data_IF_524569408030
#
_entry.id   IF_524569408030
#
_cell.length_a   1.000
_cell.length_b   1.000
_cell.length_c   1.000
_cell.angle_alpha   90.00
_cell.angle_beta   90.00
_cell.angle_gamma   90.00
#
_symmetry.space_group_name_H-M   'P 1'
#
loop_
_entity.id
_entity.type
_entity.pdbx_description
1 polymer ?
#
# COMPACT_ATOMS: atom_id res chain seq x y z
N UNK A 1 19.11 -13.95 2.35
CA UNK A 1 17.70 -14.03 2.10
C UNK A 1 16.95 -13.58 3.10
N UNK A 2 15.60 -13.06 2.88
CA UNK A 2 14.57 -12.87 3.65
C UNK A 2 13.50 -13.47 3.93
N UNK A 3 12.11 -13.40 4.24
CA UNK A 3 11.12 -13.69 5.00
C UNK A 3 10.48 -12.86 4.34
N UNK A 4 9.33 -12.76 3.06
CA UNK A 4 8.09 -11.33 2.45
C UNK A 4 7.33 -12.61 3.24
N UNK A 5 6.76 -11.62 4.84
CA UNK A 5 5.78 -11.86 5.67
C UNK A 5 4.30 -11.46 4.77
N UNK A 6 4.17 -11.49 3.57
CA UNK A 6 2.63 -10.88 2.74
C UNK A 6 2.42 -12.05 1.57
N UNK A 7 1.12 -12.04 1.19
CA UNK A 7 0.74 -12.18 -0.31
C UNK A 7 1.01 -11.69 -1.29
N UNK A 8 1.18 -10.41 -1.00
CA UNK A 8 1.19 -9.19 -2.15
C UNK A 8 2.34 -9.98 -3.46
N UNK A 9 1.74 -9.97 -4.69
CA UNK A 9 2.20 -10.17 -5.75
C UNK A 9 3.41 -9.43 -5.99
N UNK A 10 2.91 -7.84 -6.09
CA UNK A 10 3.29 -6.56 -6.30
C UNK A 10 4.46 -6.37 -5.08
N UNK A 11 4.62 -7.02 -3.93
CA UNK A 11 6.00 -6.63 -3.39
C UNK A 11 6.54 -7.77 -3.74
N UNK A 12 6.45 -8.95 -3.68
CA UNK A 12 7.34 -9.97 -4.31
C UNK A 12 8.20 -9.60 -5.43
N UNK A 13 7.32 -8.91 -6.72
CA UNK A 13 7.89 -8.44 -7.94
C UNK A 13 9.22 -7.25 -7.31
N UNK A 14 8.60 -6.49 -6.90
CA UNK A 14 9.65 -5.56 -6.41
C UNK A 14 10.86 -6.20 -6.16
N UNK A 15 10.70 -7.22 -5.10
CA UNK A 15 11.68 -7.36 -4.45
C UNK A 15 13.08 -7.84 -5.49
N UNK A 16 12.05 -9.16 -6.08
CA UNK A 16 12.72 -9.60 -7.32
C UNK A 16 13.56 -8.96 -8.41
N UNK A 17 13.16 -7.60 -8.92
CA UNK A 17 13.45 -6.45 -9.88
C UNK A 17 14.50 -6.14 -9.35
N UNK A 18 14.38 -6.08 -8.09
CA UNK A 18 15.84 -5.59 -7.12
C UNK A 18 16.75 -6.42 -6.86
N UNK A 19 16.76 -7.04 -7.19
CA UNK A 19 17.87 -8.51 -6.38
C UNK A 19 17.93 -9.04 -5.30
N UNK A 20 16.64 -8.89 -4.86
CA UNK A 20 16.95 -9.00 -3.36
C UNK A 20 16.58 -10.53 -3.38
N UNK A 21 16.40 -11.71 -2.51
CA UNK A 21 16.31 -12.97 -2.62
C UNK A 21 15.54 -13.00 -1.43
N UNK A 22 14.59 -13.58 -1.27
CA UNK A 22 13.43 -13.70 -0.50
C UNK A 22 12.76 -15.32 -0.70
N UNK A 23 11.96 -15.46 0.72
CA UNK A 23 10.73 -16.80 0.55
C UNK A 23 9.85 -15.87 0.86
N UNK A 24 8.70 -16.37 -0.05
CA UNK A 24 7.16 -15.40 0.38
C UNK A 24 6.92 -16.81 1.37
N UNK A 25 6.08 -16.08 2.38
CA UNK A 25 5.46 -16.94 3.44
C UNK A 25 4.12 -15.74 3.97
N UNK A 26 2.91 -16.52 2.99
CA UNK A 26 1.43 -15.71 3.73
C UNK A 26 0.75 -16.81 4.89
N UNK A 27 0.23 -15.20 5.41
CA UNK A 27 -0.31 -15.52 6.54
C UNK A 27 -2.08 -14.59 6.53
N UNK A 28 -3.06 -15.15 6.60
CA UNK A 28 -4.12 -14.41 6.53
C UNK A 28 -4.30 -14.06 8.06
N UNK A 29 -3.89 -12.65 7.79
CA UNK A 29 -3.99 -11.69 8.84
C UNK A 29 -5.46 -10.70 9.04
N UNK A 30 -5.81 -11.02 10.63
CA UNK A 30 -6.61 -10.00 10.71
C UNK A 30 -6.35 -8.54 10.34
N UNK A 31 -7.24 -7.97 10.20
CA UNK A 31 -6.71 -6.37 9.47
C UNK A 31 -7.64 -5.17 9.87
N UNK A 32 -8.48 -6.12 10.83
CA UNK A 32 -9.92 -4.88 11.61
C UNK A 32 -8.90 -3.77 12.84
N UNK A 33 -8.73 -2.54 11.91
CA UNK A 33 -8.68 -1.05 12.35
C UNK A 33 -9.26 0.01 12.05
N UNK A 34 -9.09 0.32 12.89
CA UNK A 34 -9.88 2.35 13.23
C UNK A 34 -9.56 2.91 12.21
N UNK A 35 -10.27 2.92 11.06
CA UNK A 35 -9.99 4.26 9.91
C UNK A 35 -10.02 5.32 9.88
N UNK A 36 -9.91 5.66 10.99
CA UNK A 36 -10.25 7.32 11.80
C UNK A 36 -9.02 7.50 12.12
N UNK A 37 -8.14 6.69 11.82
CA UNK A 37 -6.63 7.11 12.49
C UNK A 37 -6.09 7.75 11.48
N UNK A 38 -4.94 8.63 11.65
CA UNK A 38 -4.43 9.36 10.65
C UNK A 38 -3.85 8.56 10.01
N UNK A 39 -3.33 8.81 8.31
CA UNK A 39 -3.20 7.57 7.72
C UNK A 39 -1.97 6.84 8.06
N UNK A 40 -0.66 7.69 8.96
CA UNK A 40 0.34 7.57 8.89
C UNK A 40 0.54 6.56 9.90
N UNK A 41 -0.43 6.56 11.21
CA UNK A 41 -0.55 5.38 12.67
C UNK A 41 -1.54 3.93 11.57
N UNK A 42 -2.50 4.96 10.62
CA UNK A 42 -3.31 3.41 10.52
C UNK A 42 -2.24 2.53 9.80
N UNK A 43 -1.22 3.18 8.65
CA UNK A 43 -1.10 2.10 8.40
C UNK A 43 0.47 1.58 8.68
N UNK A 44 0.88 2.19 9.73
CA UNK A 44 2.18 1.45 10.90
C UNK A 44 1.19 0.31 11.79
N UNK A 45 -0.38 0.65 12.21
CA UNK A 45 -0.67 -0.22 13.28
C UNK A 45 -1.18 -1.36 12.12
N UNK A 46 -1.30 -1.91 11.35
CA UNK A 46 -1.75 -2.88 10.46
C UNK A 46 -0.08 -3.62 10.86
N UNK A 47 0.76 -3.14 10.38
CA UNK A 47 2.53 -3.87 9.92
C UNK A 47 2.72 -4.32 10.86
N UNK A 48 2.27 -3.67 12.81
CA UNK A 48 2.78 -3.92 13.42
C UNK A 48 2.15 -5.49 14.19
N UNK A 49 0.30 -5.29 13.87
CA UNK A 49 0.02 -6.53 14.05
C UNK A 49 0.19 -7.43 13.20
N UNK A 50 0.39 -7.57 12.12
CA UNK A 50 0.97 -8.59 10.99
C UNK A 50 2.11 -9.57 11.56
N UNK A 51 2.55 -8.17 12.46
CA UNK A 51 4.11 -8.86 12.66
C UNK A 51 4.24 -9.53 14.47
N UNK A 52 3.26 -9.18 14.39
CA UNK A 52 2.83 -9.81 15.85
C UNK A 52 1.70 -11.27 15.59
N UNK A 53 1.03 -11.15 14.70
CA UNK A 53 0.33 -12.66 14.28
C UNK A 53 1.31 -13.21 13.74
N UNK A 54 2.25 -12.78 12.36
CA UNK A 54 3.23 -14.07 12.01
C UNK A 54 4.16 -14.50 13.29
N UNK A 55 4.35 -13.25 14.40
CA UNK A 55 5.18 -14.78 15.43
C UNK A 55 4.37 -15.87 15.99
N UNK A 56 3.20 -14.81 16.16
CA UNK A 56 2.64 -15.84 17.24
C UNK A 56 2.44 -17.43 16.44
N UNK A 57 2.15 -17.09 15.65
CA UNK A 57 2.24 -18.53 14.60
C UNK A 57 3.27 -19.00 14.30
N UNK A 58 4.37 -18.63 14.11
CA UNK A 58 5.29 -19.16 13.38
C UNK A 58 6.92 -19.06 14.53
N UNK A 59 6.72 -18.07 15.93
CA UNK A 59 7.70 -18.17 16.34
C UNK A 59 8.96 -17.65 15.94
N UNK A 60 10.19 -17.89 16.46
CA UNK A 60 11.53 -18.16 15.72
C UNK A 60 11.78 -18.93 15.10
N UNK A 61 10.71 -19.26 13.99
CA UNK A 61 11.39 -20.52 12.91
C UNK A 61 11.98 -19.49 11.92
N UNK A 62 11.50 -17.83 11.82
CA UNK A 62 12.03 -16.92 10.69
C UNK A 62 12.66 -15.40 11.46
N UNK A 63 14.40 -15.46 11.63
CA UNK A 63 14.92 -14.20 12.06
C UNK A 63 14.53 -13.47 11.20
N UNK A 64 15.15 -13.28 9.98
CA UNK A 64 15.03 -12.02 8.85
C UNK A 64 13.53 -12.01 8.24
N UNK A 65 12.65 -10.92 8.98
CA UNK A 65 11.12 -11.27 8.21
C UNK A 65 10.49 -9.39 8.43
N UNK A 66 10.48 -9.67 6.59
CA UNK A 66 9.84 -8.22 6.31
C UNK A 66 8.13 -8.26 6.14
N UNK A 67 7.79 -7.59 6.94
CA UNK A 67 6.21 -7.13 6.42
C UNK A 67 6.31 -5.46 6.06
N UNK A 68 4.64 -5.38 5.16
CA UNK A 68 4.63 -4.13 4.53
C UNK A 68 3.39 -4.57 4.34
N UNK A 69 2.37 -3.06 4.59
CA UNK A 69 0.71 -2.97 4.59
C UNK A 69 1.18 -1.16 3.25
N UNK A 70 -0.15 -1.15 2.64
CA UNK A 70 -0.50 0.60 1.85
C UNK A 70 -1.41 0.58 1.71
N UNK A 71 -1.40 1.70 2.02
CA UNK A 71 -3.40 2.23 2.05
C UNK A 71 -3.02 3.56 1.36
N UNK A 72 -4.04 3.45 0.64
CA UNK A 72 -4.83 4.87 -0.12
C UNK A 72 -5.26 5.67 1.24
N UNK A 73 -4.76 7.10 0.82
CA UNK A 73 -5.53 8.13 1.62
C UNK A 73 -5.76 9.64 0.55
N UNK A 74 -7.09 10.31 0.84
CA UNK A 74 -7.51 11.72 0.51
C UNK A 74 -8.28 12.08 1.48
N UNK A 75 -7.87 13.85 1.36
CA UNK A 75 -8.39 14.31 2.53
C UNK A 75 -8.31 13.35 3.71
N UNK A 76 -7.05 13.39 3.97
CA UNK A 76 -7.07 12.38 5.43
C UNK A 76 -8.02 11.47 5.62
N UNK A 77 -8.98 11.04 4.80
CA UNK A 77 -9.51 9.68 4.89
C UNK A 77 -9.18 8.52 4.11
N UNK A 78 -8.89 7.16 5.07
CA UNK A 78 -8.07 6.22 4.68
C UNK A 78 -9.34 5.67 3.35
N UNK A 79 -8.74 5.83 2.01
CA UNK A 79 -9.73 4.61 0.96
C UNK A 79 -9.21 3.24 0.61
N UNK A 80 -10.06 2.30 1.21
CA UNK A 80 -9.96 0.88 1.09
C UNK A 80 -10.76 0.31 -0.58
N UNK A 81 -10.64 -0.91 -0.29
CA UNK A 81 -11.48 -1.20 -1.66
C UNK A 81 -12.86 -0.84 -1.76
N UNK A 82 -13.06 -0.51 -2.57
CA UNK A 82 -14.70 -0.30 -2.90
C UNK A 82 -15.41 -1.29 -3.18
N UNK A 83 -16.68 -1.32 -2.48
CA UNK A 83 -17.50 -2.42 -2.23
C UNK A 83 -18.25 -2.59 -3.79
N UNK A 84 -18.60 -1.47 -3.86
CA UNK A 84 -19.34 -1.39 -5.36
C UNK A 84 -19.40 0.06 -6.28
N UNK A 85 -20.10 0.25 -7.31
CA UNK A 85 -19.91 1.27 -7.93
C UNK A 85 -20.08 2.90 -7.10
N UNK A 86 -20.83 3.04 -6.34
CA UNK A 86 -21.18 4.13 -5.48
C UNK A 86 -20.24 4.60 -4.52
N UNK A 87 -19.54 3.88 -3.84
CA UNK A 87 -18.39 3.99 -3.11
C UNK A 87 -16.88 3.85 -4.03
N UNK A 88 -17.30 3.94 -4.66
CA UNK A 88 -15.59 3.65 -6.51
C UNK A 88 -15.81 5.10 -6.61
N UNK A 89 -17.15 5.60 -6.93
CA UNK A 89 -17.18 7.16 -7.12
C UNK A 89 -16.91 7.86 -6.36
N UNK A 90 -17.28 7.71 -5.24
CA UNK A 90 -17.32 8.61 -3.56
C UNK A 90 -15.48 8.38 -3.51
N UNK A 91 -14.91 7.49 -3.62
CA UNK A 91 -13.70 7.46 -3.31
C UNK A 91 -12.96 8.28 -4.93
N UNK A 92 -13.16 8.37 -5.33
CA UNK A 92 -12.50 8.96 -7.02
C UNK A 92 -13.20 10.37 -6.57
N UNK A 93 -13.95 10.80 -6.76
CA UNK A 93 -14.70 12.31 -6.10
C UNK A 93 -13.68 13.07 -5.17
N UNK A 94 -13.85 12.12 -4.05
CA UNK A 94 -12.68 12.42 -3.18
C UNK A 94 -10.66 12.76 -3.57
N UNK A 95 -10.62 11.91 -4.86
CA UNK A 95 -9.47 11.80 -5.03
C UNK A 95 -9.41 13.34 -6.40
N UNK A 96 -10.01 13.48 -6.38
CA UNK A 96 -10.82 14.56 -8.17
C UNK A 96 -10.37 16.04 -7.47
N UNK A 97 -9.02 16.65 -8.01
CA UNK A 97 -8.79 18.31 -7.36
C UNK A 97 -7.79 18.12 -5.87
N UNK A 98 -7.75 17.38 -5.89
CA UNK A 98 -7.10 17.01 -4.43
C UNK A 98 -5.76 15.89 -4.50
N UNK A 99 -5.01 16.50 -3.28
CA UNK A 99 -3.42 15.56 -2.90
C UNK A 99 -4.40 13.97 -2.18
N UNK A 100 -3.73 13.08 -3.03
CA UNK A 100 -3.62 11.23 -2.66
C UNK A 100 -2.68 10.67 -2.73
N UNK A 101 -2.10 10.44 -1.33
CA UNK A 101 -1.15 9.41 -0.92
C UNK A 101 -1.27 7.83 -0.83
N UNK A 102 -0.17 7.40 -1.00
CA UNK A 102 -0.03 6.45 -0.87
C UNK A 102 0.87 5.81 0.10
N UNK A 103 0.54 5.26 1.66
CA UNK A 103 1.50 5.33 2.70
C UNK A 103 2.04 3.59 2.67
N UNK A 104 2.95 3.47 2.49
CA UNK A 104 3.44 2.26 2.70
C UNK A 104 4.67 2.29 4.14
N UNK A 105 3.73 0.96 4.99
CA UNK A 105 4.34 1.11 5.99
C UNK A 105 5.21 -0.33 5.79
N UNK A 106 6.16 -0.21 6.72
CA UNK A 106 7.09 -1.77 6.90
C UNK A 106 7.84 -1.48 7.84
N UNK A 107 7.96 -3.12 8.05
CA UNK A 107 8.40 -3.30 9.66
C UNK A 107 9.85 -4.58 9.01
N UNK A 108 10.87 -4.04 8.99
CA UNK A 108 11.64 -5.38 8.90
C UNK A 108 12.29 -5.91 10.15
N UNK A 109 12.72 -7.07 10.61
CA UNK A 109 13.05 -7.74 11.91
C UNK A 109 14.11 -8.59 11.37
N UNK A 110 15.32 -8.48 12.61
CA UNK A 110 16.52 -9.46 12.57
C UNK A 110 16.96 -9.10 13.83
N UNK A 111 18.03 -10.57 14.05
CA UNK A 111 18.72 -10.80 15.14
C UNK A 111 19.43 -9.26 15.97
N UNK A 112 19.54 -8.89 14.98
CA UNK A 112 20.14 -7.07 15.33
C UNK A 112 19.95 -6.19 14.90
N UNK A 113 18.70 -5.98 14.51
CA UNK A 113 17.75 -5.29 14.03
C UNK A 113 16.32 -5.34 14.00
N UNK A 114 15.33 -4.09 14.30
CA UNK A 114 14.18 -4.06 14.25
C UNK A 114 13.66 -2.48 14.01
N UNK A 115 12.72 -2.54 12.46
CA UNK A 115 13.19 -0.80 12.10
C UNK A 115 11.77 -0.97 11.53
N UNK A 116 11.21 0.03 11.95
CA UNK A 116 9.95 0.55 11.46
C UNK A 116 10.03 1.69 10.10
N UNK A 117 9.61 1.42 8.91
CA UNK A 117 9.76 2.43 7.98
C UNK A 117 8.21 2.72 7.36
N UNK A 118 8.01 4.32 7.23
CA UNK A 118 6.83 4.68 6.77
C UNK A 118 7.54 6.02 5.18
N UNK A 119 6.79 4.98 4.47
CA UNK A 119 7.33 6.26 3.03
C UNK A 119 5.74 6.19 2.54
N UNK A 120 5.68 7.55 1.44
CA UNK A 120 4.42 8.24 1.14
C UNK A 120 5.01 8.57 -0.65
N UNK A 121 3.92 7.67 -1.31
CA UNK A 121 4.12 8.22 -2.72
C UNK A 121 3.06 9.65 -2.77
N UNK A 122 2.80 10.32 -3.32
CA UNK A 122 1.65 11.51 -3.34
C UNK A 122 1.44 11.84 -5.05
N UNK A 123 0.44 12.13 -5.06
CA UNK A 123 -0.25 12.67 -6.24
C UNK A 123 -1.60 13.50 -6.31
N UNK A 124 -1.16 14.62 -6.60
CA UNK A 124 -2.11 15.71 -6.66
C UNK A 124 -2.92 15.98 -8.36
N UNK A 125 -3.73 15.76 -8.28
CA UNK A 125 -4.66 15.25 -9.39
C UNK A 125 -5.28 16.35 -9.52
N UNK A 126 -5.45 16.54 -11.00
CA UNK A 126 -6.62 17.96 -11.75
C UNK A 126 -8.07 17.36 -11.26
N UNK A 127 -8.71 18.44 -11.39
CA UNK A 127 -10.29 17.56 -11.57
C UNK A 127 -10.82 16.72 -12.65
N UNK A 128 -11.60 15.31 -12.40
CA UNK A 128 -11.58 14.31 -13.16
C UNK A 128 -12.84 14.78 -13.78
N UNK A 129 -12.72 14.38 -15.02
CA UNK A 129 -13.77 14.75 -16.04
C UNK A 129 -14.72 13.55 -15.72
N UNK A 130 -16.02 14.12 -15.47
CA UNK A 130 -17.40 13.28 -15.30
C UNK A 130 -17.50 11.89 -16.19
N UNK A 131 -17.33 12.22 -17.55
CA UNK A 131 -17.51 10.95 -18.89
C UNK A 131 -16.54 10.10 -18.26
N UNK A 132 -15.16 10.77 -18.28
CA UNK A 132 -14.18 9.75 -17.98
C UNK A 132 -13.96 8.98 -16.49
N UNK A 133 -14.81 9.48 -15.86
CA UNK A 133 -15.09 8.77 -14.58
C UNK A 133 -16.05 8.13 -14.86
N UNK A 134 -17.35 8.13 -15.01
CA UNK A 134 -18.37 7.33 -15.53
C UNK A 134 -18.02 6.15 -16.68
N UNK A 135 -17.11 6.05 -17.84
CA UNK A 135 -16.45 4.72 -18.19
C UNK A 135 -15.11 4.17 -17.62
N UNK A 136 -14.55 4.79 -16.58
CA UNK A 136 -14.19 4.39 -15.71
C UNK A 136 -14.80 3.10 -14.64
N UNK A 137 -15.62 3.94 -14.08
CA UNK A 137 -16.48 2.95 -13.34
C UNK A 137 -16.97 1.60 -13.83
N UNK A 138 -17.83 2.17 -14.85
CA UNK A 138 -18.37 1.37 -15.67
C UNK A 138 -17.47 -0.04 -16.39
N UNK A 139 -16.30 0.28 -16.77
CA UNK A 139 -15.41 -0.76 -16.95
C UNK A 139 -15.47 -2.01 -16.02
N UNK A 140 -15.15 -1.35 -14.34
CA UNK A 140 -14.92 -2.12 -13.55
C UNK A 140 -13.36 -2.45 -12.93
N UNK A 141 -12.61 -1.61 -13.76
CA UNK A 141 -11.13 -1.78 -13.73
C UNK A 141 -10.85 -1.22 -12.05
N UNK A 142 -11.48 -0.30 -11.43
CA UNK A 142 -11.17 0.03 -10.11
C UNK A 142 -11.62 -0.93 -9.08
N UNK A 143 -12.26 -2.39 -9.30
CA UNK A 143 -12.50 -3.73 -8.27
C UNK A 143 -10.99 -4.05 -7.76
N UNK A 144 -11.00 -4.28 -6.22
CA UNK A 144 -9.39 -4.75 -5.92
C UNK A 144 -8.79 -3.82 -5.93
N UNK A 145 -9.03 -2.49 -5.99
CA UNK A 145 -8.21 -1.37 -5.57
C UNK A 145 -8.23 -0.62 -4.59
N UNK A 146 -7.45 -0.55 -4.16
CA UNK A 146 -7.49 0.51 -3.08
C UNK A 146 -7.76 2.14 -3.55
N UNK A 147 -8.74 2.60 -3.01
CA UNK A 147 -8.99 3.95 -3.41
C UNK A 147 -9.58 3.60 -4.50
N UNK A 148 -9.83 2.67 -5.10
CA UNK A 148 -10.85 2.63 -6.33
C UNK A 148 -9.25 2.72 -7.58
N UNK A 149 -8.62 3.38 -7.32
CA UNK A 149 -7.13 4.22 -7.94
C UNK A 149 -6.12 3.31 -8.83
N UNK A 150 -6.05 3.65 -9.98
CA UNK A 150 -5.41 2.93 -10.62
C UNK A 150 -4.42 4.10 -11.37
N UNK A 151 -2.86 4.07 -11.03
CA UNK A 151 -1.84 5.33 -11.31
C UNK A 151 -1.67 5.43 -12.59
N UNK A 152 -1.19 4.10 -13.32
CA UNK A 152 -0.92 3.84 -14.70
C UNK A 152 -1.82 4.22 -15.58
N UNK A 153 -3.22 3.79 -14.85
CA UNK A 153 -4.48 3.94 -15.89
C UNK A 153 -5.53 5.34 -15.43
N UNK A 154 -6.37 4.82 -15.40
CA UNK A 154 -7.36 6.55 -15.44
C UNK A 154 -7.15 7.30 -14.57
N UNK A 155 -6.09 7.61 -13.40
CA UNK A 155 -5.21 8.48 -12.62
C UNK A 155 -4.18 8.99 -13.20
N UNK A 156 -3.89 8.36 -14.34
CA UNK A 156 -2.63 9.34 -15.22
C UNK A 156 -2.72 10.39 -16.15
N UNK A 157 -3.89 10.36 -16.62
CA UNK A 157 -4.11 11.61 -17.36
C UNK A 157 -4.76 12.73 -16.73
N UNK A 158 -4.79 12.56 -15.34
CA UNK A 158 -5.16 13.95 -14.11
C UNK A 158 -4.12 14.13 -13.45
N UNK A 159 -2.61 13.50 -13.37
CA UNK A 159 -1.95 13.85 -12.37
C UNK A 159 -1.03 15.17 -12.94
N UNK A 160 -1.25 16.11 -12.23
CA UNK A 160 -0.98 17.98 -12.12
C UNK A 160 0.87 17.48 -11.43
N UNK A 161 0.73 16.80 -10.07
CA UNK A 161 2.13 16.81 -9.76
C UNK A 161 2.41 15.48 -9.22
N UNK A 162 3.90 14.83 -8.80
CA UNK A 162 3.61 13.24 -8.47
C UNK A 162 5.22 13.52 -6.93
N UNK A 163 5.13 13.41 -6.21
CA UNK A 163 6.26 13.09 -5.36
C UNK A 163 6.57 11.36 -4.63
N UNK A 164 7.82 11.21 -4.19
CA UNK A 164 8.30 9.93 -3.78
C UNK A 164 8.54 8.85 -4.84
N UNK A 165 8.64 7.56 -4.31
CA UNK A 165 9.36 6.59 -5.56
C UNK A 165 7.96 5.38 -6.01
N UNK A 166 7.93 5.10 -6.92
CA UNK A 166 7.10 3.81 -7.81
C UNK A 166 6.72 2.98 -7.11
N UNK A 167 7.96 2.22 -6.57
CA UNK A 167 8.02 1.31 -5.92
C UNK A 167 7.00 1.19 -4.58
N UNK A 168 7.36 2.59 -3.47
CA UNK A 168 6.05 2.89 -2.49
C UNK A 168 4.68 2.87 -2.92
N UNK A 169 3.92 3.24 -3.69
CA UNK A 169 3.38 3.46 -4.58
C UNK A 169 2.85 2.38 -5.15
N UNK A 170 3.39 1.06 -5.44
CA UNK A 170 3.58 0.06 -5.74
C UNK A 170 3.30 -1.01 -4.42
N UNK A 171 3.56 -0.23 -3.51
CA UNK A 171 3.64 -1.11 -1.79
C UNK A 171 4.81 -1.56 -1.47
N UNK A 172 6.00 -1.12 -2.04
CA UNK A 172 7.14 -1.63 -0.83
C UNK A 172 8.20 -0.83 -1.53
N UNK A 173 8.49 0.18 0.00
CA UNK A 173 10.19 1.27 -0.12
C UNK A 173 11.22 0.65 -0.19
N UNK A 174 11.86 -0.43 -1.53
CA UNK A 174 12.59 -1.27 -2.00
C UNK A 174 14.39 -0.38 -1.64
N UNK A 175 13.83 0.93 -1.85
CA UNK A 175 15.13 1.85 -1.79
C UNK A 175 15.88 2.23 -0.38
N UNK A 176 14.81 1.91 0.92
CA UNK A 176 14.99 2.28 1.92
C UNK A 176 15.27 0.91 2.48
N UNK A 177 14.36 -0.21 2.49
CA UNK A 177 15.06 -1.13 2.33
C UNK A 177 16.13 -1.97 2.37
N UNK A 178 16.73 -1.68 1.12
CA UNK A 178 18.15 -2.18 0.81
C UNK A 178 19.46 -1.61 1.58
N UNK A 179 19.04 -0.48 2.91
CA UNK A 179 20.25 0.12 3.48
C UNK A 179 20.17 -0.87 5.19
N UNK A 180 19.26 -1.76 4.89
CA UNK A 180 19.53 -2.62 6.14
C UNK A 180 19.47 -4.11 6.07
N UNK A 181 19.21 -4.67 4.72
CA UNK A 181 19.44 -5.75 4.11
C UNK A 181 21.13 -6.41 3.80
#
# INVERSE_FOLDING_TARGET
MIVLASSSASRAMILREYGVEFIQVSLDYDEEFDTNLPPAKYAMSIVNNKAKQFFDKFKNQYERVLFADSSVAACGKILGKATDEAHARYMLELQSGNLTSVYTAMKFISPNISIDMLSIASYKFAKFNSSHLDEYIASGLWKDKAGAMMIEGFNKIYIEQESGNKPTAMGLDIINLKAFL
#
